data_IF_837155449027
#
_entry.id   IF_837155449027
#
_cell.length_a   1.000
_cell.length_b   1.000
_cell.length_c   1.000
_cell.angle_alpha   90.00
_cell.angle_beta   90.00
_cell.angle_gamma   90.00
#
_symmetry.space_group_name_H-M   'P 1'
#
loop_
_entity.id
_entity.type
_entity.pdbx_description
1 polymer ?
#
# COMPACT_ATOMS: atom_id res chain seq x y z
N UNK A 1 18.56 5.41 -11.29
CA UNK A 1 18.47 5.87 -10.47
C UNK A 1 17.68 5.15 -9.87
N UNK A 2 17.33 4.53 -8.23
CA UNK A 2 16.33 4.57 -7.31
C UNK A 2 14.98 6.00 -7.14
N UNK A 3 13.29 5.91 -7.17
CA UNK A 3 13.04 6.31 -6.65
C UNK A 3 12.85 6.20 -5.12
N UNK A 4 12.49 8.07 -4.95
CA UNK A 4 12.85 8.24 -3.34
C UNK A 4 11.43 8.36 -2.66
N UNK A 5 11.02 8.68 -1.53
CA UNK A 5 10.40 8.44 -1.24
C UNK A 5 9.10 10.08 -1.34
N UNK A 6 9.39 10.65 -1.97
CA UNK A 6 8.61 12.26 -2.61
C UNK A 6 8.49 11.25 -3.79
N UNK A 7 8.79 10.42 -4.77
CA UNK A 7 8.26 9.69 -5.73
C UNK A 7 6.81 8.63 -5.85
N UNK A 8 6.80 8.05 -5.06
CA UNK A 8 5.79 7.60 -3.93
C UNK A 8 4.07 8.25 -3.36
N UNK A 9 3.60 8.88 -4.33
CA UNK A 9 2.73 9.92 -3.73
C UNK A 9 1.14 9.25 -4.17
N UNK A 10 1.18 8.30 -5.09
CA UNK A 10 -0.07 7.63 -5.27
C UNK A 10 -0.40 7.24 -4.33
N UNK A 11 -1.72 7.52 -3.37
CA UNK A 11 -1.82 6.48 -2.44
C UNK A 11 -3.33 5.53 -2.15
N UNK A 12 -3.48 5.08 -1.68
CA UNK A 12 -4.24 4.18 -0.65
C UNK A 12 -4.50 3.18 -0.11
N UNK A 13 -5.30 4.03 0.59
CA UNK A 13 -5.85 3.55 2.23
C UNK A 13 -7.02 2.55 2.65
N UNK A 14 -6.68 1.61 2.69
CA UNK A 14 -7.31 0.11 3.14
C UNK A 14 -7.67 -0.25 4.53
N UNK A 15 -8.37 -0.72 5.05
CA UNK A 15 -9.45 -1.20 6.02
C UNK A 15 -8.98 -2.77 6.12
N UNK A 16 -8.32 -3.55 7.02
CA UNK A 16 -8.39 -4.93 6.81
C UNK A 16 -8.84 -5.60 8.21
N UNK A 17 -9.44 -6.29 8.66
CA UNK A 17 -9.53 -6.82 10.22
C UNK A 17 -8.23 -7.94 10.46
N UNK A 18 -7.89 -8.56 9.47
CA UNK A 18 -6.93 -9.79 9.54
C UNK A 18 -5.52 -9.55 8.83
N UNK A 19 -4.87 -9.32 9.69
CA UNK A 19 -3.39 -9.33 9.33
C UNK A 19 -2.46 -9.79 8.30
N UNK A 20 -2.86 -11.30 8.26
CA UNK A 20 -2.56 -11.74 6.90
C UNK A 20 -3.43 -11.36 5.47
N UNK A 21 -4.39 -10.96 5.65
CA UNK A 21 -4.63 -10.05 4.53
C UNK A 21 -4.46 -8.99 4.53
N UNK A 22 -3.63 -8.05 5.51
CA UNK A 22 -2.48 -7.08 5.05
C UNK A 22 -1.21 -7.50 4.27
N UNK A 23 -1.10 -8.69 4.98
CA UNK A 23 0.79 -9.35 4.53
C UNK A 23 0.49 -9.39 3.03
N UNK A 24 -1.04 -9.60 2.85
CA UNK A 24 -1.73 -10.21 0.65
C UNK A 24 -0.86 -8.82 0.18
N UNK A 25 -1.98 -8.10 0.83
CA UNK A 25 -2.29 -6.58 0.34
C UNK A 25 -0.75 -5.91 0.16
N UNK A 26 0.57 -6.11 1.18
CA UNK A 26 1.70 -5.66 1.26
C UNK A 26 2.43 -6.08 0.10
N UNK A 27 2.41 -7.73 -0.31
CA UNK A 27 2.67 -8.72 -1.11
C UNK A 27 2.29 -7.69 -2.58
N UNK A 28 1.50 -7.75 -2.82
CA UNK A 28 0.83 -7.46 -4.33
C UNK A 28 0.89 -5.98 -4.55
N UNK A 29 1.50 -4.65 -3.31
CA UNK A 29 2.12 -3.42 -3.97
C UNK A 29 3.32 -3.74 -4.21
N UNK A 30 4.10 -4.33 -3.47
CA UNK A 30 5.63 -5.14 -3.89
C UNK A 30 5.63 -5.46 -5.44
N UNK A 31 4.51 -6.46 -5.79
CA UNK A 31 4.34 -6.70 -6.90
C UNK A 31 4.23 -5.71 -8.31
N UNK A 32 3.17 -4.98 -7.57
CA UNK A 32 2.94 -3.85 -8.34
C UNK A 32 4.17 -2.43 -9.00
N UNK A 33 4.54 -2.37 -8.05
CA UNK A 33 5.21 -1.70 -7.90
C UNK A 33 7.34 -1.77 -8.68
N UNK A 34 6.39 -1.67 -10.03
CA UNK A 34 7.34 -2.65 -10.66
C UNK A 34 9.06 -1.82 -11.40
N UNK A 35 9.18 -0.59 -10.93
CA UNK A 35 10.28 0.11 -10.83
C UNK A 35 10.94 0.64 -9.81
N UNK A 36 11.76 1.50 -9.53
CA UNK A 36 12.09 1.84 -8.63
C UNK A 36 12.23 1.16 -6.94
N UNK A 37 11.74 1.60 -5.88
CA UNK A 37 11.95 0.97 -4.49
C UNK A 37 10.73 0.61 -4.30
N UNK A 38 10.00 -1.01 -4.50
CA UNK A 38 8.97 -1.87 -3.87
C UNK A 38 8.60 -1.75 -2.37
N UNK A 39 9.40 -1.53 -1.89
CA UNK A 39 10.04 -1.10 -0.23
C UNK A 39 9.01 0.07 0.51
N UNK A 40 9.03 0.80 -0.35
CA UNK A 40 8.63 2.25 -0.14
C UNK A 40 7.22 1.93 -0.46
N UNK A 41 6.75 1.31 -1.68
CA UNK A 41 5.08 0.92 -1.93
C UNK A 41 4.22 0.19 -0.51
N UNK A 42 5.25 -0.74 0.13
CA UNK A 42 4.96 -1.44 0.99
C UNK A 42 5.09 -0.65 2.63
N UNK A 43 4.89 0.53 2.45
CA UNK A 43 4.63 1.60 3.32
C UNK A 43 5.25 0.46 4.72
N UNK A 44 6.42 -0.31 5.20
CA UNK A 44 6.83 -0.29 6.47
C UNK A 44 5.76 -0.84 7.70
N UNK A 45 4.54 -1.81 6.80
CA UNK A 45 3.30 -2.05 7.28
C UNK A 45 3.50 -3.22 8.46
N UNK A 46 3.56 -3.05 9.90
CA UNK A 46 3.95 -4.31 10.95
C UNK A 46 2.79 -4.21 11.47
N UNK A 47 2.34 -5.09 12.03
CA UNK A 47 1.83 -5.51 13.43
C UNK A 47 1.36 -4.26 13.78
N UNK A 48 2.08 -3.57 14.94
CA UNK A 48 1.34 -2.71 15.80
C UNK A 48 1.39 -1.24 15.26
N UNK A 49 1.58 -1.15 14.23
CA UNK A 49 1.38 -0.08 13.43
C UNK A 49 0.23 -0.16 13.15
N UNK A 50 -0.50 -0.89 12.43
CA UNK A 50 -1.85 -1.66 11.63
C UNK A 50 -3.03 -1.25 12.73
N UNK A 51 -2.53 -2.04 14.34
CA UNK A 51 -3.18 -1.91 15.66
C UNK A 51 -3.36 -0.86 15.64
N UNK A 52 -2.39 0.09 15.76
CA UNK A 52 -2.46 1.64 15.93
C UNK A 52 -3.23 2.63 15.04
N UNK A 53 -3.60 1.93 13.92
CA UNK A 53 -3.79 2.60 13.09
C UNK A 53 -5.54 2.35 13.38
N UNK A 54 -6.10 1.65 13.51
CA UNK A 54 -7.45 1.06 13.54
C UNK A 54 -7.76 0.08 12.35
N UNK A 55 -6.48 -1.22 12.78
CA UNK A 55 -6.69 -1.42 11.21
C UNK A 55 -6.75 -1.19 9.81
N UNK A 56 -6.01 -0.12 9.49
CA UNK A 56 -5.99 0.48 8.58
C UNK A 56 -4.13 0.80 8.02
N UNK A 57 -4.03 0.33 6.54
CA UNK A 57 -2.95 0.26 6.04
C UNK A 57 -3.17 1.50 4.78
N UNK A 58 -1.75 1.66 4.46
CA UNK A 58 -1.34 2.71 2.80
C UNK A 58 -0.96 2.68 2.26
N UNK A 59 -0.98 2.43 1.38
CA UNK A 59 0.50 1.85 0.28
C UNK A 59 0.72 3.16 -0.76
N UNK A 60 1.67 4.01 -1.02
CA UNK A 60 1.74 4.41 -2.00
C UNK A 60 3.12 4.09 -2.88
N UNK A 61 2.42 4.15 -3.92
CA UNK A 61 3.40 3.68 -5.55
C UNK A 61 3.76 4.83 -5.87
N UNK A 62 4.63 4.64 -6.83
CA UNK A 62 5.17 5.99 -7.60
C UNK A 62 4.79 6.87 -8.79
N UNK A 63 3.68 5.52 -9.21
CA UNK A 63 2.92 6.12 -10.39
C UNK A 63 1.28 5.54 -10.22
N UNK A 64 0.52 6.41 -11.10
CA UNK A 64 -0.88 6.33 -10.70
C UNK A 64 -1.04 4.87 -11.50
N UNK A 65 -0.51 4.39 -12.53
CA UNK A 65 -0.66 3.02 -13.24
C UNK A 65 -0.65 1.57 -12.70
N UNK A 66 0.03 2.20 -11.41
CA UNK A 66 0.72 0.98 -10.55
C UNK A 66 -0.40 1.10 -8.99
N UNK A 67 -0.66 1.54 -9.18
CA UNK A 67 -1.64 1.88 -8.04
C UNK A 67 -3.20 1.35 -8.53
N UNK A 68 -3.45 1.67 -9.55
CA UNK A 68 -4.72 1.13 -10.69
C UNK A 68 -4.09 -0.64 -10.56
N UNK A 69 -3.18 -0.78 -11.08
CA UNK A 69 -3.24 -2.19 -11.25
C UNK A 69 -3.32 -2.81 -9.31
N UNK A 70 -2.54 -2.54 -8.59
CA UNK A 70 -2.98 -3.19 -7.08
C UNK A 70 -4.36 -3.23 -6.77
N UNK A 71 -5.04 -2.38 -7.09
CA UNK A 71 -6.23 -2.11 -6.82
C UNK A 71 -7.37 -3.75 -7.49
N UNK A 72 -6.87 -3.83 -9.01
CA UNK A 72 -7.06 -4.50 -9.71
C UNK A 72 -6.93 -5.60 -9.38
N UNK A 73 -5.77 -6.34 -8.91
CA UNK A 73 -5.12 -8.06 -8.42
C UNK A 73 -6.09 -7.85 -7.26
N UNK A 74 -6.00 -6.78 -6.27
CA UNK A 74 -6.31 -7.26 -5.10
C UNK A 74 -7.77 -7.77 -4.77
N UNK A 75 -9.13 -6.89 -6.08
CA UNK A 75 -10.04 -7.10 -6.19
C UNK A 75 -10.48 -8.80 -7.00
N UNK A 76 -9.11 -8.88 -7.95
CA UNK A 76 -9.48 -10.22 -8.40
C UNK A 76 -9.04 -11.22 -7.52
N UNK A 77 -7.86 -10.93 -6.49
CA UNK A 77 -7.31 -11.93 -5.48
C UNK A 77 -8.05 -12.42 -4.05
N UNK A 78 -8.33 -11.50 -3.82
CA UNK A 78 -9.43 -11.61 -2.35
C UNK A 78 -10.57 -11.10 -2.23
N UNK A 79 -11.33 -11.93 -2.03
CA UNK A 79 -12.91 -11.32 -1.43
C UNK A 79 -12.93 -10.22 -0.95
N UNK A 80 -14.38 -9.80 -1.80
CA UNK A 80 -14.69 -8.10 -1.38
C UNK A 80 -14.94 -7.75 0.15
N UNK A 81 -15.07 -8.81 1.17
CA UNK A 81 -15.49 -9.15 2.16
C UNK A 81 -13.83 -8.75 3.18
N UNK A 82 -13.01 -9.14 2.89
CA UNK A 82 -11.89 -8.86 3.43
C UNK A 82 -10.92 -8.07 3.71
N UNK A 83 -11.33 -6.97 2.65
CA UNK A 83 -10.75 -5.75 3.00
C UNK A 83 -11.63 -4.18 2.12
N UNK A 84 -11.62 -3.00 2.70
CA UNK A 84 -12.07 -2.03 1.90
C UNK A 84 -11.04 -0.97 1.90
N UNK A 85 -11.12 -0.08 0.56
CA UNK A 85 -10.72 1.16 0.01
C UNK A 85 -11.38 2.16 0.87
N UNK A 86 -10.69 2.82 1.58
CA UNK A 86 -11.35 4.14 2.15
C UNK A 86 -11.06 5.45 1.61
N UNK A 87 -9.74 5.46 1.17
CA UNK A 87 -9.19 6.69 0.34
C UNK A 87 -8.18 6.09 -0.82
N UNK A 88 -7.99 7.04 -1.73
CA UNK A 88 -6.93 7.48 -2.35
C UNK A 88 -6.36 8.62 -2.88
N UNK A 89 -5.19 9.30 -2.98
CA UNK A 89 -4.86 10.17 -2.91
C UNK A 89 -3.64 10.35 -3.89
N UNK A 90 -3.70 11.35 -4.91
CA UNK A 90 -2.53 11.51 -5.97
C UNK A 90 -0.96 12.52 -5.37
N UNK A 91 -1.50 12.87 -4.31
CA UNK A 91 -0.71 13.81 -3.57
C UNK A 91 -0.36 13.38 -1.80
N UNK A 92 0.30 12.58 -1.84
CA UNK A 92 0.27 11.99 -0.77
C UNK A 92 1.56 11.66 -0.62
N UNK A 93 2.65 12.13 -0.57
CA UNK A 93 3.82 11.67 -0.66
C UNK A 93 4.73 10.46 0.70
N UNK A 94 5.16 9.56 0.40
CA UNK A 94 5.77 9.02 1.63
C UNK A 94 6.47 9.69 2.31
N UNK A 95 6.88 8.95 3.31
CA UNK A 95 7.89 9.39 4.31
C UNK A 95 8.76 8.61 4.65
N UNK A 96 10.55 8.79 4.69
CA UNK A 96 11.38 8.00 5.41
C UNK A 96 10.66 7.44 6.89
N UNK A 97 10.81 6.13 7.36
CA UNK A 97 10.40 5.47 8.45
C UNK A 97 11.38 5.75 9.61
N UNK A 98 10.86 6.77 10.52
CA UNK A 98 12.07 7.11 11.28
C UNK A 98 12.73 5.84 12.60
N UNK A 99 13.47 6.12 12.40
CA UNK A 99 14.74 4.70 12.90
C UNK A 99 14.84 5.01 14.33
#
# INVERSE_FOLDING_TARGET
>A
MSTTHKDHHFSITLHSEDLAVVGCLRALAQHCQTSGNARIAWGHTKRPDWLRAGKKVTFRFSQHGYREEFKKEASRLLPAALFRVLSERDDDPATPADE
#
